data_IF_153001881195
#
_entry.id   IF_153001881195
#
_cell.length_a   1.000
_cell.length_b   1.000
_cell.length_c   1.000
_cell.angle_alpha   90.00
_cell.angle_beta   90.00
_cell.angle_gamma   90.00
#
_symmetry.space_group_name_H-M   'P 1'
#
loop_
_entity.id
_entity.type
_entity.pdbx_description
1 polymer ?
#
# COMPACT_ATOMS: atom_id res chain seq x y z
N UNK A 1 -17.22 2.59 -8.91
CA UNK A 1 -15.60 2.37 -9.25
C UNK A 1 -14.52 2.19 -8.39
N UNK A 2 -13.53 2.11 -7.70
CA UNK A 2 -13.09 1.16 -6.89
C UNK A 2 -11.42 2.60 -6.67
N UNK A 3 -10.97 2.77 -5.69
CA UNK A 3 -9.93 3.95 -5.64
C UNK A 3 -9.16 3.28 -4.64
N UNK A 4 -8.11 2.64 -5.25
CA UNK A 4 -6.71 1.88 -4.96
C UNK A 4 -5.83 2.87 -3.95
N UNK A 5 -6.27 2.91 -3.17
CA UNK A 5 -5.38 4.05 -2.08
C UNK A 5 -3.75 2.80 -1.67
N UNK A 6 -2.94 3.92 -2.02
CA UNK A 6 -1.67 2.77 -1.76
C UNK A 6 -0.45 3.54 -0.88
N UNK A 7 0.08 2.98 -0.32
CA UNK A 7 0.93 3.44 0.74
C UNK A 7 1.95 2.19 0.84
N UNK A 8 3.32 2.85 1.16
CA UNK A 8 4.82 2.16 1.25
C UNK A 8 4.80 2.03 2.75
N UNK A 9 5.94 0.55 2.72
CA UNK A 9 6.90 0.72 4.30
C UNK A 9 8.25 0.07 3.69
N UNK A 10 9.07 0.57 4.44
CA UNK A 10 10.10 0.17 4.39
C UNK A 10 11.09 1.26 3.58
N UNK A 11 12.08 1.76 3.86
CA UNK A 11 13.26 2.28 2.82
C UNK A 11 13.24 1.73 1.49
N UNK A 12 12.65 2.37 0.01
CA UNK A 12 12.73 2.15 -1.02
C UNK A 12 14.31 1.81 -1.77
N UNK A 13 15.55 2.84 -1.08
CA UNK A 13 16.72 2.58 -0.82
C UNK A 13 17.63 1.20 -1.28
N UNK A 14 18.67 0.91 -1.91
CA UNK A 14 19.55 -0.63 -1.58
C UNK A 14 20.08 -0.53 -0.26
N UNK A 15 20.22 -1.90 -0.15
CA UNK A 15 20.72 -2.21 1.39
C UNK A 15 22.59 -2.51 1.00
N UNK A 16 23.52 -1.70 2.04
CA UNK A 16 25.14 -2.37 1.52
C UNK A 16 25.19 -3.71 1.43
N UNK A 17 26.05 -3.85 0.19
CA UNK A 17 27.22 -2.50 -0.13
C UNK A 17 26.36 -1.36 -1.13
N UNK A 18 25.56 -2.17 -1.84
CA UNK A 18 24.65 -1.43 -3.08
C UNK A 18 24.13 0.49 -2.45
N UNK A 19 23.58 0.52 -1.56
CA UNK A 19 23.04 1.59 -0.84
C UNK A 19 23.22 1.60 0.74
N UNK A 20 22.60 2.77 0.80
CA UNK A 20 22.62 3.02 2.81
C UNK A 20 21.14 2.25 3.45
N UNK A 21 20.34 1.62 2.96
CA UNK A 21 19.05 1.27 3.41
C UNK A 21 19.45 0.00 4.51
N UNK A 22 18.81 0.24 5.98
CA UNK A 22 18.88 -0.32 6.92
C UNK A 22 17.31 -1.36 7.12
N UNK A 23 16.47 -1.18 5.95
CA UNK A 23 15.55 -2.35 5.80
C UNK A 23 15.96 -3.24 4.56
N UNK A 24 15.69 -4.55 4.99
CA UNK A 24 15.85 -5.66 3.59
C UNK A 24 14.55 -5.91 2.85
N UNK A 25 13.14 -5.10 3.21
CA UNK A 25 12.11 -5.59 3.04
C UNK A 25 11.89 -3.91 2.63
N UNK A 26 10.76 -3.84 1.19
CA UNK A 26 10.21 -3.06 0.92
C UNK A 26 8.86 -3.87 0.63
N UNK A 27 7.64 -2.94 1.22
CA UNK A 27 6.37 -3.26 0.79
C UNK A 27 5.59 -1.97 0.43
N UNK A 28 4.70 -2.27 -0.34
CA UNK A 28 3.88 -1.74 -1.04
C UNK A 28 2.54 -2.35 -1.01
N UNK A 29 1.74 -2.03 -0.37
CA UNK A 29 0.27 -2.05 -0.09
C UNK A 29 -0.60 -0.88 -0.18
N UNK A 30 -1.90 -1.40 -0.46
CA UNK A 30 -3.15 -0.51 -0.99
C UNK A 30 -4.55 -1.52 -0.82
N UNK A 31 -5.02 -0.58 -0.64
CA UNK A 31 -6.77 -0.57 0.15
C UNK A 31 -7.61 -0.44 -1.17
N UNK A 32 -8.42 -1.14 -1.56
CA UNK A 32 -9.08 -0.88 -2.91
C UNK A 32 -10.61 -0.76 -2.25
N UNK A 33 -11.25 0.56 -1.93
CA UNK A 33 -12.28 1.15 -1.61
C UNK A 33 -13.43 1.17 -2.56
N UNK A 34 -14.54 1.12 -2.81
CA UNK A 34 -15.45 1.30 -4.01
C UNK A 34 -16.30 2.93 -3.54
N UNK A 35 -16.08 3.69 -4.47
CA UNK A 35 -16.38 4.92 -4.41
C UNK A 35 -17.75 5.65 -2.70
N UNK A 36 -18.41 4.82 -3.32
CA UNK A 36 -19.68 4.93 -2.09
C UNK A 36 -19.57 4.65 -1.04
N UNK A 37 -18.28 4.26 -0.25
CA UNK A 37 -17.93 4.09 0.66
C UNK A 37 -16.98 4.97 1.04
N UNK A 38 -16.55 6.02 0.59
CA UNK A 38 -15.37 6.87 0.74
C UNK A 38 -15.86 7.61 2.04
N UNK A 39 -17.46 8.12 2.19
CA UNK A 39 -17.82 9.15 3.03
C UNK A 39 -17.82 8.81 4.37
N UNK A 40 -18.04 7.07 4.21
CA UNK A 40 -18.29 5.98 5.81
C UNK A 40 -16.90 6.02 6.32
N UNK A 41 -15.58 6.13 5.51
CA UNK A 41 -14.05 5.55 5.45
C UNK A 41 -13.89 6.78 6.13
N UNK A 42 -13.92 8.22 5.79
CA UNK A 42 -13.77 9.54 6.13
C UNK A 42 -14.07 9.27 7.80
N UNK A 43 -15.96 9.33 8.14
CA UNK A 43 -16.54 9.46 8.93
C UNK A 43 -15.92 8.64 10.17
N UNK A 44 -15.85 7.07 9.63
CA UNK A 44 -15.37 5.83 10.77
C UNK A 44 -13.98 6.59 11.14
N UNK A 45 -13.07 6.78 10.24
CA UNK A 45 -12.02 7.48 10.91
C UNK A 45 -11.95 8.48 11.83
N UNK A 46 -12.69 9.86 11.58
CA UNK A 46 -13.55 10.88 12.88
C UNK A 46 -13.47 10.46 14.03
N UNK A 47 -14.49 9.24 13.84
CA UNK A 47 -15.51 8.78 15.13
C UNK A 47 -14.05 7.51 16.33
N UNK A 48 -13.73 7.08 15.70
CA UNK A 48 -12.35 6.74 16.24
C UNK A 48 -11.50 7.62 16.75
N UNK A 49 -10.76 8.63 16.32
CA UNK A 49 -10.44 9.93 16.88
C UNK A 49 -10.75 10.29 17.72
N UNK A 50 -12.21 11.04 17.98
CA UNK A 50 -12.93 11.47 18.81
C UNK A 50 -13.43 10.21 20.10
N UNK A 51 -13.60 8.67 20.17
CA UNK A 51 -13.39 8.38 20.33
C UNK A 51 -11.81 8.09 21.38
N UNK A 52 -11.19 8.49 21.37
CA UNK A 52 -9.72 8.91 21.82
C UNK A 52 -9.63 9.77 21.91
N UNK A 53 -9.75 11.01 22.16
CA UNK A 53 -9.89 12.39 22.21
C UNK A 53 -9.03 12.86 21.18
N UNK A 54 -8.87 12.85 20.32
CA UNK A 54 -7.95 13.19 18.89
C UNK A 54 -8.45 13.81 18.02
N UNK A 55 -9.56 14.28 18.08
CA UNK A 55 -10.79 15.07 17.02
C UNK A 55 -10.08 16.14 16.32
N UNK A 56 -8.90 16.73 16.88
CA UNK A 56 -8.27 17.80 16.61
C UNK A 56 -7.06 17.45 15.38
N UNK A 57 -6.61 16.01 15.29
CA UNK A 57 -5.78 15.25 14.77
C UNK A 57 -6.27 15.68 12.81
N UNK A 58 -8.04 15.75 12.72
CA UNK A 58 -8.41 15.41 11.36
C UNK A 58 -8.28 16.24 10.95
N UNK A 59 -7.70 17.82 11.24
CA UNK A 59 -8.11 19.38 10.43
C UNK A 59 -6.30 19.67 10.07
N UNK A 60 -4.98 18.80 10.40
CA UNK A 60 -3.94 19.14 9.71
C UNK A 60 -2.96 17.75 10.47
N UNK A 61 -3.35 17.01 10.42
CA UNK A 61 -2.38 15.71 10.68
C UNK A 61 -2.39 14.30 10.40
N UNK A 62 -1.29 14.16 9.76
CA UNK A 62 -1.59 12.16 9.26
C UNK A 62 -1.41 11.25 10.24
N UNK A 63 -2.24 10.74 10.21
CA UNK A 63 -2.37 9.46 11.27
C UNK A 63 -1.10 8.12 10.22
N UNK A 64 0.28 8.41 11.67
CA UNK A 64 1.37 7.32 10.96
C UNK A 64 1.42 6.66 12.07
N UNK A 65 1.52 5.43 11.56
CA UNK A 65 1.46 3.83 12.75
C UNK A 65 2.66 3.91 13.53
N UNK A 66 3.72 4.00 12.80
CA UNK A 66 5.22 4.43 13.07
C UNK A 66 5.22 5.46 14.03
N UNK A 67 5.05 6.78 13.75
CA UNK A 67 5.08 7.58 14.90
C UNK A 67 3.49 7.32 16.36
N UNK A 68 2.15 6.87 15.80
CA UNK A 68 2.08 6.19 17.10
C UNK A 68 2.58 5.45 18.22
N UNK A 69 3.10 4.54 17.09
CA UNK A 69 3.73 3.30 17.91
C UNK A 69 4.94 3.64 18.73
N UNK A 70 5.60 4.89 18.27
CA UNK A 70 6.74 5.31 19.22
C UNK A 70 6.21 6.22 20.29
N UNK A 71 4.91 6.78 19.66
CA UNK A 71 4.88 7.76 20.53
C UNK A 71 5.50 9.23 20.90
N UNK A 72 5.84 9.36 19.49
CA UNK A 72 6.33 10.62 18.76
C UNK A 72 4.83 11.61 18.63
N UNK A 73 5.24 12.97 18.69
CA UNK A 73 4.14 14.27 18.22
C UNK A 73 3.51 13.84 17.11
N UNK A 74 2.24 13.41 17.27
CA UNK A 74 1.43 14.30 18.09
C UNK A 74 1.39 13.26 19.20
N UNK A 75 0.99 12.02 19.30
CA UNK A 75 0.43 11.11 20.18
C UNK A 75 1.70 10.73 22.09
N UNK A 76 2.82 12.20 21.47
CA UNK A 76 3.98 11.67 23.52
C UNK A 76 2.73 12.06 24.29
N UNK A 77 1.96 12.48 24.76
CA UNK A 77 0.33 12.71 25.48
C UNK A 77 -0.23 11.16 26.00
N UNK A 78 -0.52 10.84 25.01
CA UNK A 78 -0.79 9.35 25.02
C UNK A 78 0.10 8.51 25.72
N UNK A 79 -0.25 7.44 26.85
CA UNK A 79 0.27 6.47 27.52
C UNK A 79 0.05 5.64 26.79
N UNK A 80 0.95 4.48 26.68
CA UNK A 80 1.26 2.79 25.57
C UNK A 80 -0.18 2.86 25.77
N UNK A 81 -1.09 2.48 27.06
CA UNK A 81 -2.34 1.37 26.52
C UNK A 81 -2.80 2.25 25.87
N UNK A 82 -3.56 3.82 26.24
CA UNK A 82 -4.26 4.28 24.79
C UNK A 82 -3.83 4.62 23.56
N UNK A 83 -2.51 4.44 23.48
CA UNK A 83 -1.96 4.40 21.86
C UNK A 83 -2.19 2.61 21.43
N UNK A 84 -1.94 1.70 22.22
CA UNK A 84 -2.30 0.47 22.06
C UNK A 84 -3.91 0.33 21.41
N UNK A 85 -4.86 0.63 22.17
CA UNK A 85 -6.14 0.84 21.79
C UNK A 85 -6.14 1.20 20.71
N UNK A 86 -6.18 2.72 20.48
CA UNK A 86 -6.36 3.36 19.30
C UNK A 86 -5.88 2.68 17.87
N UNK A 87 -4.44 2.16 18.40
CA UNK A 87 -4.30 1.16 16.96
C UNK A 87 -4.98 -0.08 16.66
N UNK A 88 -5.80 -0.76 17.49
CA UNK A 88 -6.52 -1.90 17.55
C UNK A 88 -8.01 -1.42 16.94
N UNK A 89 -8.30 -0.08 17.46
CA UNK A 89 -9.57 0.55 17.10
C UNK A 89 -9.87 1.05 15.30
N UNK A 90 -8.06 1.29 15.08
CA UNK A 90 -7.60 1.65 13.75
C UNK A 90 -8.25 0.05 12.92
N UNK A 91 -7.12 -1.13 12.95
CA UNK A 91 -7.52 -1.93 12.30
C UNK A 91 -8.52 -2.70 12.74
N UNK A 92 -9.64 -2.68 13.60
CA UNK A 92 -10.99 -2.90 13.50
C UNK A 92 -11.86 -2.35 12.31
N UNK A 93 -11.35 -0.78 12.52
CA UNK A 93 -11.83 0.10 11.17
C UNK A 93 -11.65 -0.71 10.15
N UNK A 94 -10.91 -1.20 9.86
CA UNK A 94 -9.80 -1.54 8.15
C UNK A 94 -10.90 -2.74 8.18
N UNK A 95 -10.93 -3.46 9.19
CA UNK A 95 -11.25 -5.00 8.83
C UNK A 95 -12.69 -4.68 8.62
N UNK A 96 -13.69 -4.06 9.05
CA UNK A 96 -14.77 -3.62 9.45
C UNK A 96 -15.76 -3.14 8.01
N UNK A 97 -14.63 -2.49 7.43
CA UNK A 97 -14.75 -1.27 6.14
C UNK A 97 -14.82 -2.74 4.93
N UNK A 98 -14.12 -3.60 5.44
CA UNK A 98 -14.05 -4.74 4.00
C UNK A 98 -13.64 -4.48 2.97
N UNK A 99 -12.64 -3.43 2.73
CA UNK A 99 -11.50 -3.24 1.12
C UNK A 99 -11.21 -4.59 1.16
N UNK A 100 -10.69 -4.44 -0.43
CA UNK A 100 -9.87 -5.90 -0.68
C UNK A 100 -8.42 -5.04 -0.92
N UNK A 101 -8.01 -5.96 0.21
CA UNK A 101 -5.69 -5.48 0.33
C UNK A 101 -5.01 -6.32 -0.96
N UNK A 102 -4.53 -5.46 -1.35
CA UNK A 102 -2.96 -5.92 -2.20
C UNK A 102 -2.19 -5.28 -1.88
N UNK A 103 -1.01 -6.38 -1.89
CA UNK A 103 0.21 -5.73 -1.58
C UNK A 103 1.21 -6.85 -2.23
N UNK A 104 3.02 -6.19 -2.62
CA UNK A 104 3.65 -6.18 -2.61
C UNK A 104 4.85 -6.11 -2.07
N UNK A 105 5.94 -7.38 -1.46
CA UNK A 105 6.79 -7.40 -0.65
C UNK A 105 8.01 -7.67 -1.63
N UNK A 106 9.11 -6.85 -1.30
CA UNK A 106 10.49 -6.94 -2.09
C UNK A 106 11.48 -6.90 -1.18
N UNK A 107 12.00 -8.37 -1.15
CA UNK A 107 13.10 -9.09 -1.20
C UNK A 107 14.33 -7.86 -1.66
N UNK A 108 14.87 -6.91 -1.04
CA UNK A 108 15.70 -6.11 -1.51
C UNK A 108 17.05 -6.74 -1.96
N UNK A 109 17.77 -7.76 -0.88
CA UNK A 109 18.76 -8.33 -0.53
C UNK A 109 18.78 -9.20 -1.93
N UNK A 110 17.75 -10.48 -2.17
CA UNK A 110 17.53 -11.17 -2.89
C UNK A 110 17.23 -10.42 -4.35
N UNK A 111 16.49 -9.51 -4.44
CA UNK A 111 16.29 -9.13 -5.28
C UNK A 111 17.64 -8.67 -6.34
N UNK A 112 18.25 -7.56 -5.73
CA UNK A 112 19.89 -7.05 -5.42
C UNK A 112 20.26 -8.35 -6.11
N UNK A 113 21.06 -9.00 -5.42
CA UNK A 113 21.40 -10.82 -5.70
C UNK A 113 21.29 -10.78 -7.14
N UNK A 114 20.21 -11.64 -7.21
CA UNK A 114 19.68 -12.20 -8.50
C UNK A 114 19.81 -11.15 -9.82
N UNK A 115 19.15 -9.79 -10.14
CA UNK A 115 18.99 -9.13 -11.03
C UNK A 115 20.20 -8.24 -10.93
N UNK A 116 21.55 -7.69 -10.35
CA UNK A 116 22.64 -7.20 -9.69
C UNK A 116 22.43 -5.30 -10.06
N UNK A 117 22.70 -5.45 -11.54
CA UNK A 117 22.90 -3.69 -11.96
C UNK A 117 21.32 -3.72 -12.67
N UNK A 118 20.78 -4.26 -12.95
CA UNK A 118 19.27 -4.58 -13.88
C UNK A 118 18.12 -4.60 -12.86
N UNK A 119 18.27 -4.52 -11.75
CA UNK A 119 17.51 -5.11 -10.83
C UNK A 119 16.61 -3.18 -10.54
N UNK A 120 15.39 -3.10 -10.70
CA UNK A 120 14.84 -2.22 -10.82
C UNK A 120 14.27 -1.57 -9.49
N UNK A 121 14.04 -0.48 -9.44
CA UNK A 121 13.75 0.17 -8.41
C UNK A 121 12.74 -0.43 -7.03
N UNK A 122 12.87 -1.39 -5.98
CA UNK A 122 12.11 -1.18 -5.52
C UNK A 122 10.37 -0.81 -5.27
N UNK A 123 10.49 0.27 -5.25
CA UNK A 123 8.91 1.21 -5.00
C UNK A 123 8.93 1.18 -6.82
N UNK A 124 9.31 1.09 -7.96
CA UNK A 124 8.78 0.68 -9.11
C UNK A 124 8.57 -0.52 -9.79
N UNK A 125 9.28 -1.56 -8.91
CA UNK A 125 8.83 -2.79 -9.10
C UNK A 125 7.39 -3.25 -7.97
N UNK A 126 7.49 -2.95 -7.29
CA UNK A 126 6.42 -3.18 -6.31
C UNK A 126 5.43 -2.67 -7.08
N UNK A 127 4.88 -1.54 -7.54
CA UNK A 127 4.04 -0.59 -8.39
C UNK A 127 3.92 -1.83 -9.38
N UNK A 128 4.71 -2.19 -9.95
CA UNK A 128 4.44 -2.67 -11.36
C UNK A 128 3.88 -3.91 -11.31
N UNK A 129 3.87 -4.77 -9.97
CA UNK A 129 3.55 -6.19 -9.50
C UNK A 129 1.83 -5.93 -8.72
N UNK A 130 1.38 -4.60 -8.33
CA UNK A 130 -0.11 -4.48 -8.08
C UNK A 130 -0.56 -3.81 -9.18
N UNK A 131 -0.23 -3.57 -10.36
CA UNK A 131 -1.13 -3.16 -11.10
C UNK A 131 -2.21 -4.19 -11.85
N UNK A 132 -1.52 -4.94 -12.48
CA UNK A 132 -2.24 -6.22 -13.28
C UNK A 132 -3.19 -7.05 -12.04
N UNK A 133 -2.53 -7.16 -11.08
CA UNK A 133 -3.37 -7.79 -9.80
C UNK A 133 -4.88 -7.02 -9.59
N UNK A 134 -4.66 -5.64 -9.24
CA UNK A 134 -6.04 -4.83 -9.42
C UNK A 134 -6.86 -4.88 -10.51
N UNK A 135 -5.71 -4.58 -11.81
CA UNK A 135 -6.53 -4.78 -12.91
C UNK A 135 -7.41 -5.81 -13.17
N UNK A 136 -6.80 -7.30 -13.13
CA UNK A 136 -7.61 -8.60 -13.02
C UNK A 136 -8.91 -8.39 -12.18
N UNK A 137 -8.78 -7.67 -11.08
CA UNK A 137 -9.99 -7.92 -9.90
C UNK A 137 -10.96 -6.80 -10.55
N UNK A 138 -10.45 -5.97 -10.74
CA UNK A 138 -11.42 -4.86 -11.72
C UNK A 138 -12.43 -5.70 -12.94
N UNK A 139 -11.72 -6.58 -13.82
CA UNK A 139 -12.08 -7.31 -14.63
C UNK A 139 -13.42 -8.21 -14.10
N UNK A 140 -13.08 -8.58 -13.16
CA UNK A 140 -13.63 -10.29 -12.32
C UNK A 140 -15.41 -9.22 -11.77
N UNK A 141 -14.94 -8.06 -11.34
CA UNK A 141 -16.48 -7.36 -10.96
C UNK A 141 -16.91 -6.44 -11.80
N UNK A 142 -16.57 -6.48 -13.22
CA UNK A 142 -16.80 -5.59 -14.25
C UNK A 142 -16.51 -3.55 -13.76
N UNK A 143 -15.91 -3.49 -13.15
CA UNK A 143 -15.66 -2.50 -12.63
C UNK A 143 -14.64 -1.21 -13.06
N UNK A 144 -14.09 -0.55 -12.76
CA UNK A 144 -13.08 1.12 -13.36
C UNK A 144 -12.42 1.39 -12.04
N UNK A 145 -10.71 1.46 -12.04
CA UNK A 145 -10.36 1.58 -11.02
C UNK A 145 -9.33 2.92 -11.66
N UNK A 146 -8.68 3.83 -10.22
CA UNK A 146 -7.87 4.85 -9.66
C UNK A 146 -6.70 4.37 -9.12
N UNK A 147 -5.58 4.40 -9.30
CA UNK A 147 -4.53 4.36 -8.06
C UNK A 147 -4.29 6.17 -7.38
N UNK A 148 -4.83 6.31 -6.14
CA UNK A 148 -4.41 6.77 -5.21
C UNK A 148 -3.07 6.76 -4.37
N UNK A 149 -2.12 7.50 -4.32
CA UNK A 149 -1.01 7.28 -3.77
C UNK A 149 -0.53 9.33 -3.23
N UNK A 150 0.11 8.71 -1.73
CA UNK A 150 0.92 9.79 -0.92
C UNK A 150 2.61 10.70 -2.32
N UNK A 151 2.07 11.38 -2.56
CA UNK A 151 3.24 11.82 -3.23
C UNK A 151 4.56 11.97 -2.59
N UNK A 152 5.32 11.09 -3.83
CA UNK A 152 6.84 11.03 -2.50
C UNK A 152 8.05 12.09 -3.21
N UNK A 153 8.84 11.23 -4.17
CA UNK A 153 10.06 12.23 -4.98
C UNK A 153 9.32 12.97 -6.28
N UNK A 154 9.43 13.66 -6.97
CA UNK A 154 8.50 13.95 -8.49
C UNK A 154 9.48 13.14 -9.40
N UNK A 155 10.49 12.88 -9.48
CA UNK A 155 11.17 11.43 -10.03
C UNK A 155 10.43 10.29 -9.92
N UNK A 156 10.03 9.79 -9.10
CA UNK A 156 9.49 8.68 -8.60
C UNK A 156 8.59 8.53 -9.37
N UNK A 157 7.29 9.59 -8.93
CA UNK A 157 5.77 10.34 -9.33
C UNK A 157 5.83 10.19 -10.93
N UNK A 158 6.83 10.92 -11.64
CA UNK A 158 6.60 10.91 -12.79
C UNK A 158 7.07 9.91 -13.57
N UNK A 159 7.96 8.71 -12.54
CA UNK A 159 7.80 7.39 -13.68
C UNK A 159 6.89 6.45 -13.41
N UNK A 160 6.21 7.03 -12.04
CA UNK A 160 4.46 5.79 -11.87
C UNK A 160 3.34 6.41 -12.38
N UNK A 161 3.72 7.75 -13.64
CA UNK A 161 2.15 8.18 -14.66
C UNK A 161 3.15 7.58 -16.11
N UNK A 162 4.09 7.71 -16.19
CA UNK A 162 4.98 7.26 -17.30
C UNK A 162 4.77 5.59 -17.43
N UNK A 163 4.45 4.99 -16.45
CA UNK A 163 4.11 3.73 -16.18
C UNK A 163 2.77 3.15 -16.40
N UNK A 164 2.04 3.72 -15.99
CA UNK A 164 0.32 3.73 -15.89
C UNK A 164 0.20 3.99 -17.30
N UNK A 165 0.56 5.14 -17.95
CA UNK A 165 0.32 5.62 -19.69
C UNK A 165 0.51 4.92 -20.77
N UNK A 166 2.00 3.88 -20.52
CA UNK A 166 2.57 2.98 -20.95
C UNK A 166 1.59 1.49 -21.34
N UNK A 167 1.58 1.12 -19.96
CA UNK A 167 0.45 0.22 -19.65
C UNK A 167 -0.68 0.07 -19.97
N UNK A 168 -1.56 1.54 -20.49
CA UNK A 168 -2.78 1.58 -21.03
C UNK A 168 -2.81 1.28 -22.35
N UNK A 169 -1.53 1.33 -22.80
CA UNK A 169 -1.44 2.09 -24.30
C UNK A 169 -1.11 0.57 -25.15
N UNK A 170 0.13 -0.14 -24.46
CA UNK A 170 1.05 -0.77 -24.80
C UNK A 170 0.90 -2.26 -23.64
N UNK A 171 0.68 -2.36 -22.62
CA UNK A 171 0.17 -3.02 -21.40
C UNK A 171 1.92 -3.41 -20.78
N UNK A 172 1.64 -3.85 -19.76
CA UNK A 172 2.62 -3.57 -18.76
C UNK A 172 3.68 -4.62 -19.14
N UNK A 173 4.93 -3.98 -19.74
CA UNK A 173 6.07 -5.11 -19.93
C UNK A 173 7.14 -5.13 -18.90
N UNK A 174 6.60 -6.41 -18.70
CA UNK A 174 7.28 -6.89 -17.23
C UNK A 174 8.34 -7.67 -18.12
N UNK A 175 9.64 -7.00 -18.28
CA UNK A 175 10.70 -8.05 -19.50
C UNK A 175 10.74 -9.20 -19.39
N UNK A 176 9.94 -9.84 -20.11
CA UNK A 176 9.52 -11.16 -20.42
C UNK A 176 10.34 -12.07 -20.14
N UNK A 177 11.72 -12.10 -19.84
CA UNK A 177 12.91 -13.37 -19.02
C UNK A 177 12.12 -13.53 -17.47
N UNK A 178 11.24 -12.90 -16.86
CA UNK A 178 11.32 -13.56 -15.80
C UNK A 178 9.96 -13.62 -15.13
N UNK A 179 8.95 -13.49 -16.02
CA UNK A 179 7.39 -13.74 -16.00
C UNK A 179 6.68 -13.53 -17.01
N UNK A 180 6.33 -15.27 -17.75
CA UNK A 180 5.78 -15.29 -19.12
C UNK A 180 4.01 -14.98 -18.71
N UNK A 181 3.55 -14.97 -17.74
CA UNK A 181 2.47 -14.68 -16.96
C UNK A 181 1.63 -13.00 -16.84
N UNK A 182 2.67 -12.39 -16.77
CA UNK A 182 2.36 -10.89 -17.07
C UNK A 182 3.24 -9.77 -18.10
N UNK A 183 3.36 -10.42 -18.83
CA UNK A 183 3.65 -10.17 -20.09
C UNK A 183 2.47 -9.08 -20.96
N UNK A 184 2.66 -8.22 -21.45
CA UNK A 184 1.35 -7.54 -22.20
C UNK A 184 0.25 -7.38 -21.78
N UNK A 185 -0.05 -7.19 -20.44
CA UNK A 185 -1.36 -6.90 -20.38
C UNK A 185 -1.64 -5.49 -19.60
N UNK A 186 -2.61 -4.83 -20.98
CA UNK A 186 -3.22 -3.72 -21.33
C UNK A 186 -3.72 -3.83 -19.60
N UNK A 187 -4.48 -2.37 -19.22
CA UNK A 187 -5.10 -1.83 -18.05
C UNK A 187 -6.16 -1.13 -18.44
N UNK A 188 -7.15 -1.76 -19.40
CA UNK A 188 -8.63 -1.15 -20.26
C UNK A 188 -9.18 -0.58 -19.01
N UNK A 189 -9.53 -1.36 -17.56
CA UNK A 189 -10.23 -0.82 -16.75
C UNK A 189 -9.39 0.11 -15.58
N UNK A 190 -8.12 0.52 -15.50
CA UNK A 190 -7.45 1.24 -14.43
C UNK A 190 -7.66 2.84 -16.15
N UNK A 191 -8.65 4.03 -15.01
CA UNK A 191 -8.92 5.12 -15.67
C UNK A 191 -7.98 5.91 -15.29
N UNK A 192 -7.53 6.96 -15.74
CA UNK A 192 -6.36 8.51 -15.40
C UNK A 192 -5.38 7.33 -15.14
N UNK A 193 -4.49 8.80 -15.03
CA UNK A 193 -3.02 8.11 -14.37
C UNK A 193 -2.78 7.97 -12.44
N UNK A 194 -1.79 7.77 -12.37
CA UNK A 194 -1.97 7.95 -10.71
C UNK A 194 -2.43 9.09 -10.02
N UNK A 195 -3.20 9.32 -9.27
CA UNK A 195 -3.68 10.62 -8.24
C UNK A 195 -2.58 10.84 -6.68
N UNK A 196 -2.06 11.48 -7.02
CA UNK A 196 -1.12 12.01 -6.07
C UNK A 196 -2.02 13.00 -5.31
N UNK A 197 -2.28 12.39 -3.59
CA UNK A 197 -3.00 12.74 -2.65
C UNK A 197 -2.14 13.22 -1.55
N UNK A 198 -1.66 14.42 -0.44
CA UNK A 198 -1.24 14.28 0.39
C UNK A 198 -1.50 13.64 1.09
N UNK A 199 -1.16 12.55 2.43
CA UNK A 199 -1.73 11.68 2.99
C UNK A 199 -2.47 12.04 4.30
N UNK A 200 -2.31 13.41 4.48
CA UNK A 200 -3.32 14.05 5.45
C UNK A 200 -4.26 14.69 5.14
N UNK A 201 -4.61 14.15 3.62
CA UNK A 201 -5.83 15.08 3.36
C UNK A 201 -6.89 13.62 2.33
N UNK A 202 -6.30 12.47 3.00
CA UNK A 202 -6.72 11.62 2.65
C UNK A 202 -7.14 10.10 3.76
N UNK A 203 -7.63 9.73 3.97
CA UNK A 203 -8.19 8.62 5.12
C UNK A 203 -7.84 7.48 4.09
N UNK A 204 -8.17 7.54 2.71
CA UNK A 204 -7.57 5.92 2.49
C UNK A 204 -6.14 5.56 2.27
N UNK A 205 -5.39 6.55 2.32
CA UNK A 205 -4.06 6.40 2.35
C UNK A 205 -3.27 6.15 3.47
N UNK A 206 -3.90 6.96 4.76
CA UNK A 206 -3.76 6.40 5.92
C UNK A 206 -4.46 5.61 6.33
N UNK A 207 -5.29 4.81 6.12
CA UNK A 207 -5.34 3.66 6.33
C UNK A 207 -4.32 1.93 5.58
N UNK A 208 -4.00 2.83 4.41
CA UNK A 208 -3.49 1.85 3.19
C UNK A 208 -1.48 1.70 4.54
N UNK A 209 -1.16 2.66 5.20
CA UNK A 209 -0.13 3.00 5.66
C UNK A 209 -0.03 2.37 7.08
N UNK A 210 -1.46 1.93 7.58
CA UNK A 210 -1.30 0.90 8.22
C UNK A 210 -1.12 -0.41 8.15
N UNK A 211 -1.86 -0.69 6.68
CA UNK A 211 -1.53 -1.95 6.17
C UNK A 211 -0.31 -2.02 5.97
N UNK A 212 0.63 -1.43 5.38
CA UNK A 212 1.64 -1.76 4.36
C UNK A 212 2.82 -1.69 5.80
N UNK A 213 2.49 -1.15 6.89
CA UNK A 213 3.59 -0.81 7.81
C UNK A 213 3.19 -2.30 8.96
N UNK A 214 2.02 -3.09 8.47
CA UNK A 214 1.94 -4.43 9.45
C UNK A 214 2.43 -5.43 8.46
N UNK A 215 2.21 -5.51 6.99
CA UNK A 215 2.70 -6.39 6.12
C UNK A 215 4.11 -6.15 6.16
N UNK A 216 5.15 -5.28 6.46
CA UNK A 216 6.51 -4.65 6.45
C UNK A 216 7.03 -5.67 7.59
N UNK A 217 6.28 -5.11 9.06
CA UNK A 217 6.81 -5.63 9.49
C UNK A 217 6.57 -7.05 9.95
N UNK A 218 5.86 -8.00 9.04
CA UNK A 218 5.77 -9.27 9.05
C UNK A 218 6.93 -9.67 8.41
N UNK A 219 7.64 -9.09 7.39
CA UNK A 219 8.23 -9.81 6.34
C UNK A 219 9.54 -9.39 7.00
N UNK A 220 9.99 -8.23 7.78
CA UNK A 220 11.07 -7.29 8.24
C UNK A 220 11.52 -7.80 9.83
N UNK A 221 10.74 -8.15 10.33
CA UNK A 221 10.58 -8.61 11.93
C UNK A 221 9.85 -10.14 12.63
N UNK A 222 9.18 -10.72 11.21
CA UNK A 222 8.35 -11.54 11.92
C UNK A 222 7.49 -11.53 12.77
N UNK A 223 6.98 -10.29 12.72
CA UNK A 223 5.40 -10.26 13.91
C UNK A 223 4.32 -9.49 12.94
N UNK A 224 3.87 -10.72 13.18
CA UNK A 224 2.90 -11.22 12.29
C UNK A 224 1.03 -11.29 13.27
N UNK A 225 1.47 -10.37 13.96
CA UNK A 225 -0.01 -10.38 14.67
C UNK A 225 -1.06 -9.27 13.78
N UNK A 226 -0.53 -8.14 13.64
CA UNK A 226 -1.56 -7.04 12.21
C UNK A 226 -1.70 -7.73 11.03
N UNK A 227 -0.67 -8.50 10.81
CA UNK A 227 -0.45 -8.65 9.49
C UNK A 227 -1.59 -9.95 9.33
N UNK A 228 -2.07 -10.86 10.04
CA UNK A 228 -3.15 -11.79 10.16
C UNK A 228 -4.46 -11.36 10.53
N UNK A 229 -4.58 -9.91 11.36
CA UNK A 229 -5.70 -9.14 11.26
C UNK A 229 -6.47 -8.93 9.96
N UNK A 230 -5.64 -8.58 8.91
CA UNK A 230 -6.06 -8.03 7.51
C UNK A 230 -5.75 -9.11 6.64
N UNK A 231 -5.20 -10.15 6.56
CA UNK A 231 -4.80 -11.21 5.60
C UNK A 231 -6.22 -11.76 5.12
N UNK A 232 -6.98 -11.67 6.23
CA UNK A 232 -8.80 -12.35 5.18
C UNK A 232 -9.19 -11.05 4.15
N UNK A 233 -8.49 -9.86 4.19
CA UNK A 233 -9.00 -8.64 3.45
C UNK A 233 -8.27 -9.27 1.75
N UNK A 234 -7.24 -9.49 1.56
CA UNK A 234 -6.63 -9.79 0.61
C UNK A 234 -7.39 -10.46 -0.56
N UNK A 235 -7.10 -9.60 -1.89
CA UNK A 235 -7.84 -10.61 -2.99
C UNK A 235 -7.92 -11.94 -3.29
N UNK A 236 -8.92 -12.65 -3.01
CA UNK A 236 -9.12 -13.81 -3.54
C UNK A 236 -10.01 -14.58 -4.54
N UNK A 237 -10.06 -15.31 -4.77
CA UNK A 237 -10.75 -15.88 -6.03
C UNK A 237 -10.73 -17.53 -6.71
N UNK A 238 -11.51 -18.18 -6.12
CA UNK A 238 -11.43 -19.28 -6.63
C UNK A 238 -10.75 -19.72 -5.39
N UNK A 239 -10.45 -19.89 -4.20
CA UNK A 239 -9.55 -20.53 -3.27
C UNK A 239 -8.45 -19.91 -3.59
N UNK A 240 -7.85 -18.97 -4.51
CA UNK A 240 -6.70 -18.19 -4.58
C UNK A 240 -6.24 -17.08 -3.86
N UNK A 241 -5.11 -16.94 -3.30
CA UNK A 241 -4.95 -15.60 -3.12
C UNK A 241 -4.28 -14.74 -4.42
N UNK A 242 -4.85 -13.60 -4.60
CA UNK A 242 -4.14 -12.61 -5.45
C UNK A 242 -3.51 -11.85 -5.72
N UNK A 243 -4.31 -10.82 -4.39
CA UNK A 243 -4.15 -10.06 -3.55
C UNK A 243 -2.64 -9.66 -3.17
N UNK A 244 -1.67 -10.55 -3.05
CA UNK A 244 -0.38 -10.67 -2.64
C UNK A 244 0.84 -11.20 -3.73
N UNK A 245 2.05 -10.63 -3.55
CA UNK A 245 2.96 -11.04 -4.13
C UNK A 245 4.15 -10.56 -3.21
N UNK A 246 4.97 -11.68 -3.34
CA UNK A 246 6.37 -11.71 -2.46
C UNK A 246 7.37 -11.92 -3.61
N UNK A 247 8.13 -11.12 -3.71
CA UNK A 247 9.44 -11.61 -5.05
C UNK A 247 11.05 -11.02 -4.18
N UNK A 248 11.45 -11.72 -4.61
CA UNK A 248 13.19 -12.14 -4.60
C UNK A 248 14.05 -10.85 -5.00
#
# INVERSE_FOLDING_TARGET
MHLLYLDASGDPGWCPPHGRSRTTWYVLAGLSLEEKLWKQADQNVKDVLAKHGLQWLTDFRELRLSTMLAGAHPYETLGIARRRALVNDIFSLVVNLKPVLFYSAIDKVKHRTQYGVRAFSPHVWAFQLICPRFHKYLERIDGLGIFVMDPEETKHDAKLKELIKNARQQGIVLTSSFNPYLSNTQLPRIIESVLFVQSQDSPGIQLADFCSHAIWKHYERGMSLRYKQIAGLLDTFSGTVYGSKVWP
#
